data_IF_731710912343
#
_entry.id   IF_731710912343
#
_cell.length_a   1.000
_cell.length_b   1.000
_cell.length_c   1.000
_cell.angle_alpha   90.00
_cell.angle_beta   90.00
_cell.angle_gamma   90.00
#
_symmetry.space_group_name_H-M   'P 1'
#
loop_
_entity.id
_entity.type
_entity.pdbx_description
1 polymer ?
#
# COMPACT_ATOMS: atom_id res chain seq x y z
N UNK A 1 14.33 -8.80 -29.66
CA UNK A 1 13.65 -9.46 -29.10
C UNK A 1 12.76 -8.03 -29.57
N UNK A 2 11.89 -8.69 -30.12
CA UNK A 2 10.92 -7.47 -31.40
C UNK A 2 9.80 -6.75 -29.94
N UNK A 3 10.42 -5.52 -30.22
CA UNK A 3 9.42 -4.63 -29.08
C UNK A 3 7.77 -4.51 -29.74
N UNK A 4 7.74 -5.12 -30.65
CA UNK A 4 6.27 -4.78 -31.72
C UNK A 4 5.22 -5.22 -30.51
N UNK A 5 5.23 -5.43 -29.27
CA UNK A 5 4.40 -5.75 -28.05
C UNK A 5 3.60 -4.28 -27.53
N UNK A 6 4.80 -3.17 -27.73
CA UNK A 6 4.78 -1.94 -27.32
C UNK A 6 4.15 -0.98 -27.86
N UNK A 7 3.58 -1.77 -29.18
CA UNK A 7 2.93 -0.73 -30.00
C UNK A 7 0.84 -1.09 -29.98
N UNK A 8 0.43 -2.05 -28.72
CA UNK A 8 -0.44 -1.91 -29.33
C UNK A 8 -0.97 -1.57 -27.29
N UNK A 9 -0.23 -0.57 -26.90
CA UNK A 9 -0.66 0.24 -26.05
C UNK A 9 -1.79 0.74 -25.75
N UNK A 10 -2.55 -0.35 -24.66
CA UNK A 10 -3.91 0.22 -24.43
C UNK A 10 -4.27 0.73 -23.07
N UNK A 11 -4.18 2.44 -22.95
CA UNK A 11 -4.66 2.98 -21.81
C UNK A 11 -5.36 2.54 -20.67
N UNK A 12 -6.55 1.77 -21.50
CA UNK A 12 -7.47 1.41 -20.56
C UNK A 12 -7.56 0.23 -20.18
N UNK A 13 -6.80 -0.96 -20.93
CA UNK A 13 -6.39 -2.33 -20.23
C UNK A 13 -5.79 -1.84 -19.01
N UNK A 14 -4.20 -0.83 -18.64
CA UNK A 14 -3.96 -0.71 -17.88
C UNK A 14 -4.57 -0.02 -16.87
N UNK A 15 -5.51 1.49 -17.32
CA UNK A 15 -6.45 2.16 -16.53
C UNK A 15 -7.00 0.57 -15.26
N UNK A 16 -7.83 0.04 -16.13
CA UNK A 16 -8.25 -1.19 -15.46
C UNK A 16 -7.50 -2.10 -14.68
N UNK A 17 -6.16 -2.52 -14.80
CA UNK A 17 -5.60 -3.28 -14.16
C UNK A 17 -5.10 -2.55 -13.16
N UNK A 18 -4.93 -1.18 -13.05
CA UNK A 18 -4.44 -0.30 -11.50
C UNK A 18 -5.85 -0.42 -11.03
N UNK A 19 -6.90 -0.44 -11.57
CA UNK A 19 -8.43 0.01 -10.47
C UNK A 19 -8.85 -1.45 -9.98
N UNK A 20 -8.49 -2.26 -10.63
CA UNK A 20 -8.43 -3.76 -10.19
C UNK A 20 -7.40 -4.03 -9.19
N UNK A 21 -6.11 -4.34 -9.61
CA UNK A 21 -5.30 -4.38 -8.42
C UNK A 21 -5.40 -3.03 -6.92
N UNK A 22 -5.91 -2.17 -7.37
CA UNK A 22 -6.45 -1.24 -6.14
C UNK A 22 -7.40 -1.73 -5.25
N UNK A 23 -8.49 -2.15 -5.50
CA UNK A 23 -9.76 -2.91 -4.98
C UNK A 23 -9.20 -4.39 -4.62
N UNK A 24 -8.34 -5.08 -4.99
CA UNK A 24 -8.52 -6.19 -4.26
C UNK A 24 -7.17 -5.72 -3.30
N UNK A 25 -6.41 -5.26 -3.61
CA UNK A 25 -5.48 -4.32 -1.91
C UNK A 25 -6.40 -4.05 -1.21
N UNK A 26 -7.07 -2.83 -1.47
CA UNK A 26 -8.13 -2.31 -0.52
C UNK A 26 -8.98 -3.14 0.45
N UNK A 27 -9.65 -4.56 -0.09
CA UNK A 27 -10.45 -5.26 0.31
C UNK A 27 -9.51 -6.08 1.11
N UNK A 28 -8.28 -6.50 0.51
CA UNK A 28 -7.83 -7.83 1.74
C UNK A 28 -6.94 -7.11 2.66
N UNK A 29 -6.59 -5.23 2.16
CA UNK A 29 -6.06 -4.78 3.26
C UNK A 29 -6.72 -4.39 4.43
N UNK A 30 -8.06 -3.73 4.06
CA UNK A 30 -9.23 -3.92 5.25
C UNK A 30 -9.28 -5.00 6.27
N UNK A 31 -9.44 -6.26 5.24
CA UNK A 31 -9.76 -7.91 5.87
C UNK A 31 -8.72 -7.94 7.08
N UNK A 32 -7.23 -7.19 6.80
CA UNK A 32 -6.22 -7.19 7.67
C UNK A 32 -6.23 -6.64 9.12
N UNK A 33 -6.70 -5.60 8.66
CA UNK A 33 -7.29 -4.35 9.44
C UNK A 33 -8.06 -5.13 10.21
N UNK A 34 -8.96 -5.41 10.13
CA UNK A 34 -9.81 -6.35 11.30
C UNK A 34 -9.20 -7.42 11.67
N UNK A 35 -8.28 -8.05 11.33
CA UNK A 35 -7.86 -8.94 12.04
C UNK A 35 -6.46 -8.16 12.97
N UNK A 36 -5.48 -7.20 12.52
CA UNK A 36 -4.85 -6.46 12.98
C UNK A 36 -5.17 -5.66 14.24
N UNK A 37 -6.39 -4.98 14.11
CA UNK A 37 -6.86 -4.28 15.84
C UNK A 37 -7.05 -5.84 16.75
N UNK A 38 -7.61 -6.70 15.92
CA UNK A 38 -7.59 -7.79 17.06
C UNK A 38 -6.22 -8.25 17.94
N UNK A 39 -5.35 -8.39 17.12
CA UNK A 39 -3.67 -9.10 17.48
C UNK A 39 -3.15 -7.34 18.95
N UNK A 40 -3.65 -6.30 18.14
CA UNK A 40 -2.96 -4.95 18.89
C UNK A 40 -3.90 -4.79 20.55
N UNK A 41 -4.79 -5.39 20.14
CA UNK A 41 -5.48 -5.68 21.76
C UNK A 41 -4.76 -6.27 22.70
N UNK A 42 -3.90 -7.13 22.34
CA UNK A 42 -3.40 -8.43 22.96
C UNK A 42 -1.65 -8.35 23.04
N UNK A 43 -1.44 -7.99 21.65
CA UNK A 43 0.53 -8.33 21.64
C UNK A 43 0.89 -7.49 20.46
N UNK A 44 1.13 -5.56 20.54
CA UNK A 44 2.24 -4.97 19.64
C UNK A 44 2.97 -4.70 19.97
N UNK A 45 4.41 -5.14 19.55
CA UNK A 45 5.82 -4.27 20.17
C UNK A 45 5.77 -2.97 19.45
N UNK A 46 6.47 -1.96 20.27
CA UNK A 46 7.01 -0.74 19.47
C UNK A 46 7.28 -0.88 18.20
N UNK A 47 8.50 -2.00 18.24
CA UNK A 47 9.23 -2.01 16.55
C UNK A 47 8.39 -2.54 15.58
N UNK A 48 7.49 -3.46 15.72
CA UNK A 48 6.25 -3.52 14.55
C UNK A 48 5.72 -2.48 14.36
N UNK A 49 4.92 -1.43 15.33
CA UNK A 49 4.05 -0.24 14.88
C UNK A 49 5.24 0.20 14.28
N UNK A 50 6.37 0.39 14.56
CA UNK A 50 7.58 1.52 13.62
C UNK A 50 7.51 0.39 12.16
N UNK A 51 7.62 -0.28 11.92
CA UNK A 51 7.90 -1.19 10.98
C UNK A 51 6.42 -0.57 9.81
N UNK A 52 5.66 -0.88 10.59
CA UNK A 52 4.41 -0.35 10.09
C UNK A 52 4.52 1.11 9.29
N UNK A 53 3.99 2.32 10.55
CA UNK A 53 4.26 3.71 10.00
C UNK A 53 5.33 3.84 8.89
N UNK A 54 6.43 2.64 8.41
CA UNK A 54 7.35 3.03 7.65
C UNK A 54 6.74 2.50 6.44
N UNK A 55 6.28 1.72 6.32
CA UNK A 55 5.66 1.08 5.49
C UNK A 55 4.86 1.79 4.82
N UNK A 56 3.74 2.63 5.70
CA UNK A 56 2.78 3.65 5.32
C UNK A 56 3.45 4.66 4.85
N UNK A 57 4.48 5.30 5.43
CA UNK A 57 5.12 6.50 4.88
C UNK A 57 5.70 6.40 3.71
N UNK A 58 6.18 5.20 3.22
CA UNK A 58 7.19 5.25 2.28
C UNK A 58 6.40 4.75 1.31
N UNK A 59 5.10 3.70 0.99
CA UNK A 59 3.76 3.86 0.40
C UNK A 59 3.10 5.04 -0.28
N UNK A 60 3.28 6.16 0.82
CA UNK A 60 2.96 7.79 0.28
C UNK A 60 3.58 8.38 -0.75
N UNK A 61 4.65 8.28 -0.26
CA UNK A 61 6.04 8.88 -1.12
C UNK A 61 6.17 8.40 -2.31
N UNK A 62 5.88 6.76 -2.25
CA UNK A 62 5.60 6.10 -3.40
C UNK A 62 4.80 6.19 -4.35
N UNK A 63 3.47 6.44 -3.64
CA UNK A 63 2.79 7.36 -4.52
C UNK A 63 2.78 8.56 -5.41
N UNK A 64 3.41 9.50 -4.13
CA UNK A 64 3.30 10.90 -5.13
C UNK A 64 4.77 10.72 -6.10
N UNK A 65 5.69 9.96 -5.59
CA UNK A 65 6.79 9.32 -6.54
C UNK A 65 6.61 8.73 -8.05
N UNK A 66 5.45 8.20 -8.69
CA UNK A 66 4.50 7.47 -9.02
C UNK A 66 3.77 8.71 -9.88
N UNK A 67 3.31 9.23 -9.15
CA UNK A 67 2.57 10.71 -9.88
C UNK A 67 3.56 11.58 -10.31
N UNK A 68 4.82 11.55 -10.16
CA UNK A 68 5.88 12.86 -10.50
C UNK A 68 6.93 12.05 -11.77
N UNK A 69 5.90 10.79 -12.20
CA UNK A 69 6.54 10.88 -13.62
C UNK A 69 5.87 11.17 -14.84
N UNK A 70 4.37 11.93 -14.26
CA UNK A 70 3.74 13.16 -15.48
C UNK A 70 4.52 13.93 -15.53
N UNK A 71 5.96 14.74 -15.08
CA UNK A 71 6.47 16.46 -15.04
C UNK A 71 7.63 15.92 -15.36
N UNK A 72 8.53 14.90 -14.73
CA UNK A 72 9.88 15.05 -14.67
C UNK A 72 10.63 12.97 -14.17
N UNK A 73 10.35 12.10 -15.30
CA UNK A 73 11.09 11.12 -14.96
C UNK A 73 12.33 10.58 -14.41
N UNK A 74 13.13 11.53 -14.77
CA UNK A 74 14.59 11.34 -14.27
C UNK A 74 14.63 11.56 -12.37
N UNK A 75 13.90 12.83 -12.18
CA UNK A 75 13.72 13.51 -10.77
C UNK A 75 12.42 12.12 -9.80
N UNK A 76 11.55 11.59 -10.48
CA UNK A 76 10.83 10.70 -10.17
C UNK A 76 11.30 9.19 -9.98
N UNK A 77 12.20 9.11 -10.81
CA UNK A 77 12.78 7.56 -10.41
C UNK A 77 13.50 7.37 -9.16
N UNK A 78 14.94 8.13 -8.97
CA UNK A 78 15.30 8.10 -7.53
C UNK A 78 14.18 7.89 -6.46
N UNK A 79 13.24 8.97 -6.12
CA UNK A 79 12.51 9.14 -5.39
C UNK A 79 11.53 7.51 -4.92
N UNK A 80 11.29 7.05 -6.46
CA UNK A 80 10.72 6.06 -6.33
C UNK A 80 11.60 5.12 -6.00
N UNK A 81 12.14 4.44 -6.36
CA UNK A 81 13.10 3.20 -5.94
C UNK A 81 13.93 3.73 -4.68
N UNK A 82 13.42 4.73 -3.88
CA UNK A 82 14.17 5.03 -2.41
C UNK A 82 12.71 4.21 -1.47
N UNK A 83 11.79 4.81 -1.79
CA UNK A 83 10.33 4.57 -1.71
C UNK A 83 9.48 3.03 -1.87
N UNK A 84 10.28 2.35 -2.64
CA UNK A 84 9.66 1.38 -3.35
C UNK A 84 10.83 0.32 -2.25
N UNK A 85 12.18 0.20 -2.38
CA UNK A 85 12.82 -0.65 -1.59
C UNK A 85 12.81 -0.44 0.01
N UNK A 86 12.32 0.72 0.30
CA UNK A 86 12.40 0.66 1.87
C UNK A 86 10.97 -0.03 1.89
N UNK A 87 9.82 0.32 1.50
CA UNK A 87 8.15 -0.57 1.91
C UNK A 87 8.65 -1.64 1.30
N UNK A 88 8.96 -2.45 0.54
CA UNK A 88 9.22 -3.53 0.32
C UNK A 88 10.26 -4.17 1.19
N UNK A 89 11.47 -3.64 1.94
CA UNK A 89 12.30 -3.97 2.89
C UNK A 89 11.23 -4.23 4.16
N UNK A 90 10.42 -3.15 4.65
CA UNK A 90 10.08 -3.06 6.13
C UNK A 90 8.51 -4.13 6.25
N UNK A 91 8.31 -4.08 4.98
CA UNK A 91 6.95 -5.11 4.45
C UNK A 91 7.25 -6.29 4.76
N UNK A 92 8.59 -7.24 4.15
CA UNK A 92 9.56 -8.17 3.87
C UNK A 92 9.66 -8.55 5.51
N UNK A 93 10.50 -7.82 6.60
CA UNK A 93 11.03 -7.43 7.87
C UNK A 93 9.90 -8.37 8.65
N UNK A 94 7.91 -7.03 7.87
CA UNK A 94 7.11 -7.44 9.11
C UNK A 94 6.62 -8.79 8.57
N UNK A 95 6.53 -9.43 7.72
CA UNK A 95 5.87 -10.66 7.57
C UNK A 95 6.71 -11.41 8.54
N UNK A 96 8.51 -11.91 7.73
CA UNK A 96 9.37 -12.61 8.50
C UNK A 96 9.45 -13.03 10.34
N UNK A 97 9.42 -11.56 10.77
CA UNK A 97 9.58 -11.20 11.58
C UNK A 97 8.09 -11.13 13.00
N UNK A 98 7.40 -10.91 12.61
CA UNK A 98 6.16 -10.56 13.16
C UNK A 98 4.50 -11.10 12.54
N UNK A 99 4.66 -11.86 11.62
CA UNK A 99 3.84 -12.61 10.96
C UNK A 99 4.10 -13.79 10.75
N UNK A 100 4.76 -14.23 10.42
CA UNK A 100 5.67 -16.05 10.12
C UNK A 100 4.61 -16.77 11.77
N UNK A 101 5.18 -16.64 12.84
CA UNK A 101 4.67 -17.07 14.18
C UNK A 101 2.99 -16.65 14.25
N UNK A 102 2.61 -15.61 14.36
CA UNK A 102 1.07 -15.26 14.74
C UNK A 102 0.29 -15.29 13.69
N UNK A 103 0.55 -15.46 12.49
CA UNK A 103 -0.62 -15.58 11.70
C UNK A 103 -1.14 -17.19 11.09
N UNK A 104 -2.52 -17.09 11.14
CA UNK A 104 -3.25 -17.98 10.70
C UNK A 104 -2.72 -18.60 9.20
N UNK A 105 -2.80 -19.26 8.59
CA UNK A 105 -3.01 -19.87 6.79
C UNK A 105 -3.52 -18.70 6.36
N UNK A 106 -5.07 -18.61 6.84
CA UNK A 106 -5.94 -17.65 5.87
C UNK A 106 -5.33 -16.27 5.94
N UNK A 107 -4.83 -15.80 7.16
CA UNK A 107 -4.08 -14.56 7.16
C UNK A 107 -2.76 -14.21 6.13
N UNK A 108 -1.70 -15.17 6.02
CA UNK A 108 -0.84 -15.39 5.41
C UNK A 108 -0.97 -15.13 4.18
N UNK A 109 -2.46 -15.80 3.69
CA UNK A 109 -2.92 -15.96 2.29
C UNK A 109 -3.53 -14.35 1.71
N UNK A 110 -4.33 -13.62 2.67
CA UNK A 110 -4.44 -12.52 2.63
C UNK A 110 -3.19 -11.45 2.60
N UNK A 111 -2.45 -11.54 3.49
CA UNK A 111 -0.67 -10.96 3.26
C UNK A 111 -0.36 -11.02 1.41
N UNK A 112 -0.60 -12.36 1.56
CA UNK A 112 0.20 -12.86 -0.09
C UNK A 112 -1.05 -12.15 -1.17
N UNK A 113 -1.99 -12.18 -1.23
CA UNK A 113 -2.82 -11.13 -2.34
C UNK A 113 -2.74 -9.66 -1.80
N UNK A 114 -2.45 -8.78 -0.77
CA UNK A 114 -1.71 -7.81 -0.76
C UNK A 114 -0.80 -7.50 -1.01
N UNK A 115 0.51 -8.57 -1.39
CA UNK A 115 1.65 -8.33 -1.97
C UNK A 115 1.61 -8.50 -3.54
N UNK A 116 0.85 -9.15 -4.22
CA UNK A 116 0.85 -9.33 -5.08
C UNK A 116 0.03 -8.37 -5.80
N UNK A 117 -0.93 -7.86 -5.73
CA UNK A 117 -1.87 -6.13 -6.01
C UNK A 117 -0.76 -5.52 -6.24
N UNK A 118 -0.34 -5.15 -4.59
CA UNK A 118 0.47 -4.09 -4.37
C UNK A 118 1.66 -3.44 -5.50
N UNK A 119 2.06 -4.88 -5.45
CA UNK A 119 3.41 -5.17 -6.49
C UNK A 119 2.90 -4.91 -7.92
N UNK A 120 2.22 -5.37 -8.23
CA UNK A 120 1.64 -5.43 -9.53
C UNK A 120 1.30 -4.00 -10.11
N UNK A 121 0.35 -3.71 -8.91
CA UNK A 121 -0.11 -1.94 -9.48
C UNK A 121 0.67 -1.17 -9.56
N UNK A 122 1.72 -1.36 -8.64
CA UNK A 122 2.67 -0.23 -8.63
C UNK A 122 3.68 -0.52 -10.16
N UNK A 123 4.00 -1.90 -10.41
CA UNK A 123 5.13 -2.41 -11.50
C UNK A 123 3.70 -1.67 -12.47
N UNK A 124 2.96 -1.79 -13.25
CA UNK A 124 1.89 -1.43 -14.09
C UNK A 124 2.12 0.74 -13.80
N UNK A 125 1.36 0.74 -12.73
CA UNK A 125 1.40 2.45 -13.16
C UNK A 125 2.83 2.88 -13.53
N UNK A 126 4.12 2.51 -13.08
CA UNK A 126 5.55 2.61 -13.34
C UNK A 126 5.69 2.52 -14.23
N UNK A 127 5.22 1.53 -15.25
CA UNK A 127 5.58 1.24 -16.37
C UNK A 127 4.50 2.16 -17.60
N UNK A 128 3.65 2.64 -17.27
CA UNK A 128 2.78 3.51 -17.75
C UNK A 128 3.16 5.00 -17.74
N UNK A 129 3.93 5.07 -16.35
CA UNK A 129 4.17 6.46 -16.51
C UNK A 129 5.90 6.92 -16.81
N UNK A 130 6.36 5.43 -16.39
CA UNK A 130 8.30 5.83 -16.92
C UNK A 130 8.75 5.83 -18.25
N UNK A 131 7.83 4.37 -19.50
CA UNK A 131 7.69 4.46 -20.17
C UNK A 131 6.97 4.78 -21.51
N UNK A 132 5.54 5.61 -21.27
CA UNK A 132 4.70 5.44 -22.02
C UNK A 132 4.06 6.85 -21.70
N UNK A 133 4.70 7.75 -20.32
CA UNK A 133 4.54 8.77 -20.27
C UNK A 133 3.41 9.32 -19.68
N UNK A 134 2.24 8.42 -19.25
CA UNK A 134 1.19 8.38 -19.05
C UNK A 134 0.08 8.53 -20.38
N UNK A 135 0.60 8.19 -21.74
CA UNK A 135 -0.07 8.55 -23.18
C UNK A 135 -1.72 8.08 -22.71
N UNK A 136 -3.04 8.41 -23.34
CA UNK A 136 -3.96 8.13 -23.16
C UNK A 136 -4.33 8.59 -22.05
N UNK A 137 -3.99 8.95 -20.98
CA UNK A 137 -4.71 8.69 -19.06
C UNK A 137 -5.64 10.03 -19.71
N UNK A 138 -5.45 11.58 -20.32
CA UNK A 138 -6.77 12.43 -20.65
C UNK A 138 -7.46 11.90 -21.14
N UNK A 139 -7.97 10.80 -22.07
CA UNK A 139 -8.29 10.44 -23.07
C UNK A 139 -9.46 9.08 -22.17
N UNK A 140 -9.44 9.19 -21.16
CA UNK A 140 -10.28 8.06 -20.32
C UNK A 140 -11.59 7.75 -20.23
N UNK A 141 -12.40 7.65 -20.26
CA UNK A 141 -13.37 8.31 -19.64
C UNK A 141 -13.78 8.30 -18.12
N UNK A 142 -14.81 9.54 -18.02
CA UNK A 142 -14.55 9.86 -16.17
C UNK A 142 -14.50 9.18 -15.02
N UNK A 143 -15.13 7.89 -15.21
CA UNK A 143 -15.65 6.68 -14.70
C UNK A 143 -14.74 6.39 -13.83
N UNK A 144 -13.44 6.49 -14.72
CA UNK A 144 -11.90 5.68 -14.15
C UNK A 144 -11.21 6.42 -13.63
N UNK A 145 -11.40 7.96 -13.12
CA UNK A 145 -10.81 8.87 -12.43
C UNK A 145 -11.47 9.08 -11.08
N UNK A 146 -12.38 8.96 -11.58
CA UNK A 146 -13.41 8.54 -10.37
C UNK A 146 -13.41 7.47 -9.14
N UNK A 147 -13.16 6.14 -10.13
CA UNK A 147 -12.97 4.95 -9.47
C UNK A 147 -11.19 5.00 -8.44
N UNK A 148 -10.55 5.61 -9.38
CA UNK A 148 -8.82 5.52 -9.30
C UNK A 148 -9.15 6.48 -7.47
N UNK A 149 -10.00 7.61 -7.14
CA UNK A 149 -10.51 8.47 -6.33
C UNK A 149 -11.19 7.76 -5.34
N UNK A 150 -11.68 7.06 -5.18
CA UNK A 150 -12.54 6.33 -4.23
C UNK A 150 -11.70 5.41 -3.62
N UNK A 151 -11.39 4.84 -4.59
CA UNK A 151 -9.74 3.85 -4.03
C UNK A 151 -9.03 4.27 -3.46
N UNK A 152 -8.18 5.48 -3.55
CA UNK A 152 -7.38 6.25 -2.88
C UNK A 152 -7.79 6.58 -1.66
N UNK A 153 -8.97 7.32 -1.80
CA UNK A 153 -9.55 7.80 -0.17
C UNK A 153 -10.06 6.34 0.37
N UNK A 154 -10.45 5.52 -0.26
CA UNK A 154 -10.66 3.84 0.73
C UNK A 154 -9.19 3.87 1.87
N UNK A 155 -8.28 3.51 0.49
CA UNK A 155 -6.73 3.51 1.59
C UNK A 155 -6.41 4.42 2.28
N UNK A 156 -6.67 5.73 2.51
CA UNK A 156 -6.17 6.34 3.21
C UNK A 156 -7.22 6.33 4.43
N UNK A 157 -8.57 5.98 4.85
CA UNK A 157 -9.37 5.76 5.49
C UNK A 157 -8.90 4.27 6.22
N UNK A 158 -8.55 4.02 5.33
CA UNK A 158 -8.12 2.41 6.00
C UNK A 158 -6.36 2.48 6.92
N UNK A 159 -5.58 3.51 5.96
CA UNK A 159 -4.31 3.32 6.83
C UNK A 159 -4.66 4.16 8.16
N UNK A 160 -6.10 5.15 7.85
CA UNK A 160 -5.83 6.24 9.37
C UNK A 160 -5.95 5.73 10.10
N UNK A 161 -7.16 4.81 10.21
CA UNK A 161 -8.03 4.21 10.99
C UNK A 161 -7.19 3.03 11.92
N UNK A 162 -6.12 2.63 10.65
CA UNK A 162 -5.15 1.49 11.68
C UNK A 162 -4.20 2.59 13.13
N UNK A 163 -3.47 3.57 11.95
CA UNK A 163 -2.88 4.17 13.11
C UNK A 163 -3.63 4.54 13.94
N UNK A 164 -4.92 5.45 14.39
CA UNK A 164 -5.93 5.67 15.15
C UNK A 164 -5.99 4.79 16.36
N UNK A 165 -6.55 3.56 15.91
CA UNK A 165 -6.95 2.68 16.61
C UNK A 165 -5.59 1.94 17.69
N UNK A 166 -4.70 1.79 17.33
CA UNK A 166 -3.02 1.86 17.62
C UNK A 166 -3.03 2.66 19.59
N UNK A 167 -3.05 4.09 18.43
CA UNK A 167 -2.77 5.57 19.51
C UNK A 167 -4.09 5.23 20.56
N UNK A 168 -5.43 4.89 20.49
CA UNK A 168 -6.14 4.35 21.73
C UNK A 168 -5.94 3.40 22.33
N UNK A 169 -5.57 1.95 22.03
CA UNK A 169 -5.07 1.48 23.06
C UNK A 169 -4.10 1.58 23.60
N UNK A 170 -2.75 2.30 23.54
CA UNK A 170 -1.17 2.71 24.13
C UNK A 170 -1.58 3.43 25.13
N UNK A 171 -2.66 4.68 24.99
CA UNK A 171 -3.63 5.18 26.27
C UNK A 171 -4.29 4.99 26.80
N UNK A 172 -5.23 3.58 26.92
CA UNK A 172 -5.80 2.95 27.63
C UNK A 172 -4.60 2.43 28.54
N UNK A 173 -3.91 1.91 28.30
CA UNK A 173 -2.46 0.91 28.68
C UNK A 173 -1.68 1.64 29.51
N UNK A 174 -1.44 3.08 29.68
CA UNK A 174 -0.98 4.01 30.33
C UNK A 174 -1.32 4.35 31.39
N UNK A 175 -2.55 4.86 31.32
CA UNK A 175 -4.11 5.19 32.08
C UNK A 175 -3.91 3.92 33.13
N UNK A 176 -4.12 2.78 32.58
CA UNK A 176 -4.71 1.80 33.64
C UNK A 176 -3.27 1.10 34.74
N UNK A 177 -1.96 1.69 34.20
CA UNK A 177 -0.69 1.64 34.64
C UNK A 177 -0.61 2.86 35.69
N UNK A 178 -0.94 3.82 35.59
CA UNK A 178 -1.00 5.19 36.35
C UNK A 178 -2.14 4.79 37.10
N UNK A 179 -3.20 3.92 37.39
CA UNK A 179 -4.01 3.56 38.33
C UNK A 179 -3.79 2.75 39.09
N UNK A 180 -2.69 1.80 38.64
CA UNK A 180 -2.09 0.50 39.72
C UNK A 180 -1.46 1.35 40.40
N UNK A 181 -0.85 1.82 40.04
CA UNK A 181 0.31 2.91 40.85
C UNK A 181 0.14 3.83 42.33
N UNK A 182 -1.22 4.36 41.82
CA UNK A 182 -1.56 5.31 42.63
C UNK A 182 -2.18 4.67 44.03
#
# INVERSE_FOLDING_TARGET
>A
MDLDFLREFSPELVSWLTILMGIVFSVAWYLDHLTHVKIWEVDITDNELKTHKIILYASWVLQVGLLMLAWNRLIALPIILGAFITRFTHEFIDEMKFHVDRCSFKETIIHLIMWISINTGTAVVFLWGFLFKYKGFGSLPLYHYVLWGIIFVAMGVIGNRELNSYQNERSKDLRKSEEALA
#
